data_IF_412545161950
#
_entry.id   IF_412545161950
#
_cell.length_a   1.000
_cell.length_b   1.000
_cell.length_c   1.000
_cell.angle_alpha   90.00
_cell.angle_beta   90.00
_cell.angle_gamma   90.00
#
_symmetry.space_group_name_H-M   'P 1'
#
loop_
_entity.id
_entity.type
_entity.pdbx_description
1 polymer ?
#
# COMPACT_ATOMS: atom_id res chain seq x y z
N UNK A 1 -3.61 14.97 -4.41
CA UNK A 1 -4.29 15.72 -3.56
C UNK A 1 -3.91 16.59 -3.13
N UNK A 2 -4.50 18.30 -3.97
CA UNK A 2 -3.85 19.29 -3.48
C UNK A 2 -4.45 19.87 -2.32
N UNK A 3 -3.19 19.74 -1.82
CA UNK A 3 -3.67 20.96 0.33
C UNK A 3 -3.75 22.09 -0.70
N UNK A 4 -4.41 22.51 -0.07
CA UNK A 4 -5.00 24.15 -0.15
C UNK A 4 -4.94 24.68 1.53
N UNK A 5 -4.31 25.62 1.67
CA UNK A 5 -3.71 26.46 2.55
C UNK A 5 -5.03 26.51 2.78
N UNK A 6 -4.76 27.18 4.85
CA UNK A 6 -6.05 27.68 5.63
C UNK A 6 -6.36 29.66 4.46
N UNK A 7 -7.35 30.17 4.83
CA UNK A 7 -7.61 31.46 4.70
C UNK A 7 -6.47 31.96 4.73
N UNK A 8 -5.54 31.73 6.19
CA UNK A 8 -4.05 32.78 6.60
C UNK A 8 -3.01 31.78 5.88
N UNK A 9 -3.35 31.68 4.78
CA UNK A 9 -2.14 30.91 4.21
C UNK A 9 -1.00 29.79 4.67
N UNK A 10 -1.21 29.13 5.84
CA UNK A 10 -1.05 28.30 6.59
C UNK A 10 -1.12 27.06 5.95
N UNK A 11 -0.24 25.82 6.12
CA UNK A 11 -0.91 24.49 5.58
C UNK A 11 -0.61 23.99 7.41
N UNK A 12 -1.44 23.18 7.05
CA UNK A 12 -1.66 22.43 8.48
C UNK A 12 -0.84 21.27 8.69
N UNK A 13 -0.01 20.67 9.69
CA UNK A 13 1.18 19.77 9.61
C UNK A 13 0.32 18.21 9.03
N UNK A 14 -0.68 18.38 9.57
CA UNK A 14 -1.26 17.02 8.99
C UNK A 14 -2.55 17.22 7.72
N UNK A 15 -2.39 18.20 7.27
CA UNK A 15 -3.22 18.64 5.55
C UNK A 15 -3.05 17.28 5.09
N UNK A 16 -4.05 16.66 4.54
CA UNK A 16 -3.70 15.75 3.42
C UNK A 16 -3.80 14.44 3.84
N UNK A 17 -3.60 13.81 5.35
CA UNK A 17 -3.44 12.85 5.96
C UNK A 17 -4.21 12.00 7.15
N UNK A 18 -5.67 12.96 7.69
CA UNK A 18 -6.42 13.13 8.16
C UNK A 18 -7.71 12.73 7.36
N UNK A 19 -8.83 11.76 8.23
CA UNK A 19 -9.76 11.23 7.26
C UNK A 19 -10.74 11.23 8.65
N UNK A 20 -12.63 11.36 7.97
CA UNK A 20 -13.28 11.28 9.33
C UNK A 20 -13.74 9.34 9.07
N UNK A 21 -13.90 8.74 9.95
CA UNK A 21 -14.07 7.54 10.19
C UNK A 21 -15.55 7.60 9.61
N UNK A 22 -16.67 8.36 9.49
CA UNK A 22 -17.63 7.47 9.54
C UNK A 22 -18.00 7.87 7.57
N UNK A 23 -17.42 9.06 7.50
CA UNK A 23 -18.08 9.58 6.01
C UNK A 23 -16.73 9.83 5.30
N UNK A 24 -15.66 9.51 5.43
CA UNK A 24 -14.35 9.16 4.65
C UNK A 24 -13.78 10.68 4.30
N UNK A 25 -14.25 11.82 4.33
CA UNK A 25 -14.30 12.95 4.10
C UNK A 25 -12.59 13.49 4.74
N UNK A 26 -12.24 14.64 4.34
CA UNK A 26 -10.64 14.84 4.70
C UNK A 26 -11.35 16.09 6.47
N UNK A 27 -10.18 15.61 7.15
CA UNK A 27 -10.49 17.10 8.23
C UNK A 27 -9.46 18.22 7.81
N UNK A 28 -10.31 19.09 7.79
CA UNK A 28 -9.76 20.23 7.76
C UNK A 28 -9.22 21.36 8.97
N UNK A 29 -7.81 22.00 8.97
CA UNK A 29 -7.36 22.77 10.04
C UNK A 29 -8.58 23.98 9.72
N UNK A 30 -8.93 24.11 11.26
CA UNK A 30 -9.32 25.67 11.73
C UNK A 30 -8.70 26.26 12.75
N UNK A 31 -8.27 27.20 12.17
CA UNK A 31 -7.02 28.40 12.82
C UNK A 31 -7.75 29.92 12.56
N UNK A 32 -8.05 30.13 13.53
CA UNK A 32 -8.24 31.69 13.58
C UNK A 32 -7.21 32.96 13.92
N UNK A 33 -6.90 34.05 13.72
CA UNK A 33 -6.23 34.66 14.11
C UNK A 33 -6.88 35.09 15.89
N UNK A 34 -7.37 35.20 15.99
CA UNK A 34 -8.12 35.40 17.62
C UNK A 34 -7.84 34.18 18.42
N UNK A 35 -7.30 32.87 18.02
CA UNK A 35 -7.13 31.80 19.00
C UNK A 35 -5.73 31.66 19.22
N UNK A 36 -5.32 30.64 20.41
CA UNK A 36 -4.14 30.63 20.51
C UNK A 36 -3.90 28.93 20.05
N UNK A 37 -2.69 29.05 19.71
CA UNK A 37 -2.80 27.68 18.71
C UNK A 37 -2.70 26.43 19.41
N UNK A 38 -2.95 26.24 21.03
CA UNK A 38 -3.69 25.14 21.50
C UNK A 38 -5.46 25.47 21.38
N UNK A 39 -5.65 26.16 20.37
CA UNK A 39 -7.33 25.70 20.19
C UNK A 39 -7.40 25.66 18.40
N UNK A 40 -6.10 25.83 18.19
CA UNK A 40 -6.23 25.29 16.84
C UNK A 40 -7.02 23.58 16.95
N UNK A 41 -7.94 23.65 15.50
CA UNK A 41 -8.27 21.77 15.84
C UNK A 41 -8.43 20.99 14.26
N UNK A 42 -8.68 20.18 14.28
CA UNK A 42 -9.00 19.75 12.57
C UNK A 42 -10.44 19.41 12.89
N UNK A 43 -11.73 19.12 11.92
CA UNK A 43 -12.84 19.08 11.62
C UNK A 43 -13.13 18.65 10.67
N UNK A 44 -14.16 17.33 10.45
CA UNK A 44 -14.78 16.69 9.31
C UNK A 44 -15.29 17.80 8.64
N UNK A 45 -14.68 17.43 7.31
CA UNK A 45 -14.86 18.64 5.93
C UNK A 45 -16.32 18.13 5.51
N UNK A 46 -17.04 17.41 5.52
CA UNK A 46 -18.01 17.30 5.45
C UNK A 46 -19.49 18.24 6.61
N UNK A 47 -19.18 17.58 8.04
CA UNK A 47 -19.71 18.06 8.59
C UNK A 47 -19.59 19.71 8.69
N UNK A 48 -18.70 20.33 8.31
CA UNK A 48 -18.71 21.76 8.05
C UNK A 48 -19.08 22.39 7.33
N UNK A 49 -19.50 21.79 5.76
CA UNK A 49 -20.11 21.97 4.65
C UNK A 49 -21.85 21.66 4.50
N UNK A 50 -21.91 20.72 5.11
CA UNK A 50 -23.44 20.18 5.08
C UNK A 50 -23.94 19.55 6.72
N UNK A 51 -24.30 20.48 7.63
CA UNK A 51 -25.07 19.73 9.17
C UNK A 51 -26.41 18.42 8.77
N UNK A 52 -25.55 17.52 9.06
CA UNK A 52 -26.66 16.47 9.47
C UNK A 52 -26.26 15.23 8.47
N UNK A 53 -25.15 15.24 7.59
CA UNK A 53 -24.72 14.40 6.76
C UNK A 53 -23.41 13.92 7.67
N UNK A 54 -23.22 14.31 8.22
CA UNK A 54 -22.16 13.47 9.76
C UNK A 54 -21.98 14.04 10.47
N UNK A 55 -21.60 13.56 11.39
CA UNK A 55 -20.95 13.90 13.33
C UNK A 55 -20.17 14.76 13.78
N UNK A 56 -19.87 15.66 14.33
CA UNK A 56 -19.44 16.39 14.54
C UNK A 56 -17.78 15.96 14.94
N UNK A 57 -16.77 15.17 14.21
CA UNK A 57 -15.25 14.46 14.47
C UNK A 57 -14.72 15.84 14.27
N UNK A 58 -14.06 16.06 15.69
CA UNK A 58 -12.97 16.85 15.61
C UNK A 58 -11.83 16.29 16.49
N UNK A 59 -10.78 17.15 16.35
CA UNK A 59 -9.74 16.85 17.50
C UNK A 59 -8.41 17.98 17.29
N UNK A 60 -8.03 18.26 18.60
CA UNK A 60 -6.91 19.82 18.41
C UNK A 60 -5.82 18.79 18.02
N UNK A 61 -5.47 20.08 17.67
CA UNK A 61 -4.03 19.68 16.82
C UNK A 61 -2.61 19.47 17.86
N UNK A 62 -2.71 19.69 19.23
CA UNK A 62 -1.83 19.60 19.73
C UNK A 62 -1.73 18.64 20.40
N UNK A 63 -3.32 17.91 20.64
CA UNK A 63 -3.56 16.14 21.23
C UNK A 63 -3.07 15.68 20.22
N UNK A 64 -3.36 15.51 18.94
CA UNK A 64 -3.51 14.69 17.51
C UNK A 64 -1.25 15.01 17.33
N UNK A 65 -0.83 16.39 17.43
CA UNK A 65 0.87 16.36 17.36
C UNK A 65 1.43 15.10 18.59
N UNK A 66 1.20 15.56 19.56
CA UNK A 66 1.86 14.96 20.87
C UNK A 66 1.08 13.06 20.78
N UNK A 67 -0.41 12.70 20.50
CA UNK A 67 -0.47 11.42 19.51
C UNK A 67 0.30 10.45 19.07
N UNK A 68 0.17 10.98 17.87
CA UNK A 68 1.24 10.76 16.50
C UNK A 68 3.19 10.65 16.69
N UNK A 69 3.28 12.50 17.71
CA UNK A 69 4.53 11.98 18.07
C UNK A 69 5.03 10.62 18.86
N UNK A 70 4.54 10.48 19.91
CA UNK A 70 4.52 9.50 20.95
C UNK A 70 4.25 7.78 20.15
N UNK A 71 3.23 7.42 19.42
CA UNK A 71 3.32 6.36 18.24
C UNK A 71 4.30 6.04 17.69
N UNK A 72 4.82 7.14 17.28
CA UNK A 72 6.09 6.98 15.92
C UNK A 72 7.54 7.29 17.23
N UNK A 73 7.47 7.88 18.22
CA UNK A 73 8.32 6.81 19.29
C UNK A 73 8.91 5.26 19.36
N UNK A 74 7.82 5.05 19.75
CA UNK A 74 7.75 3.32 20.44
C UNK A 74 7.89 2.75 19.12
N UNK A 75 7.09 2.97 17.72
CA UNK A 75 7.51 2.55 17.05
C UNK A 75 8.54 2.50 16.42
N UNK A 76 9.83 3.54 16.52
CA UNK A 76 10.63 3.33 16.03
C UNK A 76 11.48 3.12 17.24
N UNK A 77 11.63 3.17 18.74
CA UNK A 77 12.07 2.47 19.43
C UNK A 77 12.11 1.15 19.65
N UNK A 78 11.14 0.23 18.96
CA UNK A 78 10.76 -0.79 18.97
C UNK A 78 11.67 -1.64 17.51
N UNK A 79 11.40 -0.61 16.25
CA UNK A 79 12.30 -1.35 15.36
C UNK A 79 13.16 -1.38 15.46
N UNK A 80 14.08 -0.92 16.24
CA UNK A 80 15.65 -0.46 17.00
C UNK A 80 16.00 -0.89 17.23
N UNK A 81 15.62 -1.44 18.76
CA UNK A 81 15.71 -2.44 19.89
C UNK A 81 15.41 -4.03 19.21
N UNK A 82 14.59 -4.33 18.75
CA UNK A 82 14.27 -5.54 18.11
C UNK A 82 14.37 -5.40 16.69
N UNK A 83 14.37 -5.42 16.05
CA UNK A 83 14.05 -5.62 14.49
C UNK A 83 13.90 -6.88 13.76
N UNK A 84 13.89 -8.09 14.73
CA UNK A 84 13.43 -9.32 13.94
C UNK A 84 12.12 -9.54 14.47
N UNK A 85 12.15 -8.94 15.98
CA UNK A 85 10.43 -9.29 16.46
C UNK A 85 9.82 -8.16 15.88
N UNK A 86 10.25 -6.78 15.55
CA UNK A 86 9.14 -5.39 14.92
C UNK A 86 8.73 -6.48 13.17
N UNK A 87 10.16 -6.82 12.76
CA UNK A 87 9.63 -7.35 11.24
C UNK A 87 8.52 -8.51 11.47
N UNK A 88 8.60 -9.84 12.31
CA UNK A 88 7.68 -10.24 12.58
C UNK A 88 6.39 -10.18 13.18
N UNK A 89 6.45 -8.86 13.67
CA UNK A 89 4.83 -8.92 14.29
C UNK A 89 4.20 -7.67 13.38
N UNK A 90 5.35 -7.01 12.56
CA UNK A 90 4.68 -6.33 10.98
C UNK A 90 4.39 -7.13 10.38
N UNK A 91 5.42 -8.34 10.08
CA UNK A 91 4.69 -9.55 9.00
C UNK A 91 3.68 -10.31 9.97
N UNK A 92 1.96 -10.00 9.81
CA UNK A 92 1.11 -10.86 10.66
C UNK A 92 1.12 -12.33 9.51
N UNK A 93 0.87 -12.95 9.86
CA UNK A 93 0.79 -14.47 9.81
C UNK A 93 0.20 -14.69 8.31
N UNK A 94 -0.31 -13.98 7.91
CA UNK A 94 -0.97 -13.93 6.41
C UNK A 94 0.20 -13.65 5.54
N UNK A 95 1.21 -12.95 5.68
CA UNK A 95 2.17 -11.87 4.55
C UNK A 95 3.17 -13.11 4.58
N UNK A 96 3.29 -13.88 5.49
CA UNK A 96 4.54 -14.83 5.45
C UNK A 96 3.93 -15.95 4.76
N UNK A 97 2.37 -16.58 5.32
CA UNK A 97 2.26 -17.89 4.38
C UNK A 97 1.74 -16.92 2.48
N UNK A 98 1.95 -15.54 2.29
CA UNK A 98 1.76 -15.02 1.19
C UNK A 98 3.05 -14.69 0.32
N UNK A 99 3.86 -14.23 1.09
CA UNK A 99 5.64 -14.44 0.54
C UNK A 99 6.00 -16.11 0.12
N UNK A 100 5.87 -16.84 0.88
CA UNK A 100 5.81 -18.24 0.31
C UNK A 100 5.37 -18.95 -0.85
N UNK A 101 3.86 -18.57 -0.89
CA UNK A 101 3.22 -18.71 -2.38
C UNK A 101 3.65 -17.56 -3.29
N UNK A 102 4.38 -16.80 -3.08
CA UNK A 102 4.77 -15.85 -4.38
C UNK A 102 5.97 -16.18 -4.49
N UNK A 103 7.17 -16.60 -3.76
CA UNK A 103 8.35 -17.67 -4.00
C UNK A 103 7.87 -19.01 -5.43
N UNK A 104 6.74 -19.26 -4.74
CA UNK A 104 6.46 -20.71 -5.69
C UNK A 104 5.76 -20.17 -6.90
N UNK A 105 4.71 -19.01 -6.83
CA UNK A 105 4.68 -18.15 -7.95
C UNK A 105 5.58 -17.82 -9.37
N UNK A 106 6.65 -17.13 -8.79
CA UNK A 106 7.69 -17.21 -8.90
C UNK A 106 8.67 -18.35 -10.08
N UNK A 107 8.57 -19.20 -9.30
CA UNK A 107 9.03 -20.61 -9.83
C UNK A 107 7.85 -21.02 -10.81
N UNK A 108 7.01 -20.97 -10.91
CA UNK A 108 5.99 -21.60 -11.91
C UNK A 108 6.19 -20.32 -12.94
N UNK A 109 6.11 -18.99 -12.67
CA UNK A 109 6.49 -18.21 -13.82
C UNK A 109 7.67 -18.35 -14.59
N UNK A 110 8.56 -18.66 -13.91
CA UNK A 110 10.09 -19.22 -14.90
C UNK A 110 9.74 -20.60 -15.64
N UNK A 111 8.91 -21.39 -15.28
CA UNK A 111 9.11 -22.63 -15.93
C UNK A 111 8.04 -22.32 -17.20
N UNK A 112 6.79 -22.02 -16.73
CA UNK A 112 5.85 -21.35 -18.20
C UNK A 112 6.87 -20.52 -19.00
N UNK A 113 7.32 -19.72 -18.57
CA UNK A 113 7.82 -18.68 -19.56
C UNK A 113 9.11 -19.51 -20.75
N UNK A 114 9.50 -20.52 -20.29
CA UNK A 114 10.75 -21.67 -20.34
C UNK A 114 9.81 -22.91 -21.74
N UNK A 115 8.22 -22.49 -20.75
CA UNK A 115 7.25 -23.80 -21.67
C UNK A 115 7.10 -23.43 -22.75
N UNK A 116 6.60 -21.70 -22.35
CA UNK A 116 6.50 -21.10 -24.20
C UNK A 116 7.40 -21.06 -24.91
N UNK A 117 8.77 -21.06 -24.76
CA UNK A 117 10.01 -20.61 -25.76
C UNK A 117 10.06 -22.20 -26.63
N UNK A 118 9.88 -23.11 -25.25
CA UNK A 118 10.02 -24.65 -26.23
C UNK A 118 8.95 -25.06 -26.95
N UNK A 119 7.88 -24.65 -27.02
CA UNK A 119 6.47 -24.52 -27.63
C UNK A 119 6.88 -23.55 -29.29
N UNK A 120 7.34 -22.50 -28.98
CA UNK A 120 7.93 -22.14 -30.32
C UNK A 120 8.57 -22.58 -31.32
N UNK A 121 10.00 -23.24 -30.62
CA UNK A 121 10.56 -24.13 -30.71
C UNK A 121 9.95 -25.10 -31.30
N UNK A 122 9.28 -26.18 -31.18
CA UNK A 122 8.37 -26.87 -31.29
C UNK A 122 7.50 -26.89 -32.75
N UNK A 123 6.64 -25.37 -32.59
CA UNK A 123 6.09 -24.72 -33.72
C UNK A 123 6.87 -25.06 -34.89
N UNK A 124 8.44 -24.28 -34.33
CA UNK A 124 8.75 -24.01 -35.59
C UNK A 124 9.03 -25.42 -36.67
N UNK A 125 9.82 -26.51 -35.63
CA UNK A 125 10.36 -27.65 -36.01
C UNK A 125 9.18 -28.31 -37.03
N UNK A 126 7.70 -28.26 -36.46
CA UNK A 126 6.47 -29.18 -37.05
C UNK A 126 6.03 -27.74 -38.76
N UNK A 127 6.44 -27.03 -38.81
CA UNK A 127 6.63 -26.25 -40.06
C UNK A 127 7.61 -26.60 -40.89
N UNK A 128 8.58 -26.70 -40.57
CA UNK A 128 9.90 -27.15 -41.04
C UNK A 128 9.55 -28.96 -41.47
N UNK A 129 9.35 -29.45 -40.61
CA UNK A 129 9.04 -31.19 -41.05
C UNK A 129 7.56 -31.28 -41.98
N UNK A 130 6.55 -30.48 -41.69
CA UNK A 130 5.39 -29.98 -43.02
C UNK A 130 5.53 -29.72 -44.69
N UNK A 131 6.44 -28.62 -44.41
CA UNK A 131 7.12 -28.08 -45.84
C UNK A 131 8.10 -28.94 -46.13
N UNK A 132 9.14 -29.85 -45.56
CA UNK A 132 10.09 -31.39 -46.11
C UNK A 132 9.17 -32.17 -46.59
N UNK A 133 7.77 -32.23 -46.29
CA UNK A 133 6.86 -33.70 -46.78
C UNK A 133 6.76 -34.74 -45.69
N UNK A 134 7.48 -34.66 -44.42
CA UNK A 134 7.91 -35.38 -43.39
C UNK A 134 6.72 -35.30 -42.51
N UNK A 135 5.71 -34.44 -42.40
CA UNK A 135 4.51 -34.41 -41.52
C UNK A 135 3.07 -33.68 -42.67
N UNK A 136 2.60 -34.89 -42.59
CA UNK A 136 0.94 -34.65 -43.62
C UNK A 136 -0.16 -33.10 -43.06
N UNK A 137 -0.23 -32.67 -43.59
CA UNK A 137 -1.67 -31.61 -43.43
C UNK A 137 -2.00 -31.89 -42.05
N UNK A 138 -3.08 -32.63 -42.23
CA UNK A 138 -3.51 -32.89 -41.41
C UNK A 138 -3.39 -33.12 -40.04
N UNK A 139 -2.04 -33.89 -39.85
CA UNK A 139 -1.38 -34.02 -38.62
C UNK A 139 -0.87 -32.34 -38.64
N UNK A 140 -0.18 -32.03 -38.90
CA UNK A 140 0.55 -30.49 -38.86
C UNK A 140 -0.69 -29.40 -38.29
N UNK A 141 -1.62 -29.59 -39.06
CA UNK A 141 -2.98 -29.12 -38.40
C UNK A 141 -3.58 -28.80 -36.76
N UNK A 142 -3.55 -30.53 -36.79
CA UNK A 142 -4.08 -30.98 -35.07
C UNK A 142 -2.84 -30.51 -33.88
N UNK A 143 -1.71 -30.91 -34.51
CA UNK A 143 -0.78 -30.25 -33.31
C UNK A 143 -0.12 -29.01 -33.41
N UNK A 144 -0.55 -28.09 -34.57
CA UNK A 144 -0.10 -26.95 -34.06
C UNK A 144 -1.44 -26.40 -33.56
N UNK A 145 -2.73 -26.47 -33.57
CA UNK A 145 -3.66 -26.13 -33.23
C UNK A 145 -3.40 -26.58 -31.55
N UNK A 146 -3.13 -27.38 -31.32
CA UNK A 146 -3.03 -27.83 -29.42
C UNK A 146 -2.02 -27.12 -29.07
N UNK A 147 -1.02 -26.68 -29.60
CA UNK A 147 0.17 -26.27 -29.20
C UNK A 147 0.02 -24.75 -29.30
N UNK A 148 -0.68 -23.71 -30.05
CA UNK A 148 -1.70 -22.54 -29.86
C UNK A 148 -2.14 -22.18 -28.54
N UNK A 149 -3.12 -23.28 -28.73
CA UNK A 149 -3.51 -23.71 -27.55
C UNK A 149 -3.20 -23.37 -26.16
N UNK A 150 -1.99 -24.40 -25.86
CA UNK A 150 -1.42 -24.15 -24.64
C UNK A 150 -0.34 -23.38 -24.61
N UNK A 151 -0.03 -22.50 -25.65
CA UNK A 151 0.83 -21.29 -25.63
C UNK A 151 -0.12 -20.42 -25.36
N UNK A 152 -1.40 -20.07 -25.40
CA UNK A 152 -2.45 -19.04 -25.11
C UNK A 152 -2.76 -18.85 -23.72
N UNK A 153 -3.12 -20.39 -23.36
CA UNK A 153 -3.11 -20.48 -21.90
C UNK A 153 -2.47 -20.16 -20.97
N UNK A 154 -1.09 -20.72 -20.85
CA UNK A 154 0.57 -20.26 -20.58
C UNK A 154 0.51 -18.66 -20.56
N UNK A 155 0.40 -18.28 -21.47
CA UNK A 155 0.47 -16.80 -21.77
C UNK A 155 -0.62 -15.96 -20.47
N UNK A 156 -1.78 -16.09 -20.73
CA UNK A 156 -2.54 -15.64 -19.86
C UNK A 156 -2.37 -15.91 -18.58
N UNK A 157 -1.89 -17.02 -18.11
CA UNK A 157 -1.11 -17.29 -16.30
C UNK A 157 -0.33 -16.70 -16.48
N UNK A 158 1.19 -16.57 -17.22
CA UNK A 158 2.05 -15.70 -17.14
C UNK A 158 1.71 -13.99 -16.47
N UNK A 159 0.77 -13.83 -17.32
CA UNK A 159 0.05 -12.29 -17.13
C UNK A 159 -0.52 -11.98 -15.49
N UNK A 160 -1.30 -13.43 -15.21
CA UNK A 160 -1.47 -13.13 -13.95
C UNK A 160 -0.49 -13.33 -12.38
N UNK A 161 0.46 -14.06 -13.22
CA UNK A 161 1.41 -14.57 -12.26
C UNK A 161 2.28 -13.70 -12.18
N UNK A 162 3.03 -12.72 -13.07
CA UNK A 162 3.86 -11.67 -13.28
C UNK A 162 3.01 -10.21 -12.60
N UNK A 163 1.54 -10.13 -12.66
CA UNK A 163 0.97 -8.97 -11.27
C UNK A 163 1.34 -9.54 -9.59
N UNK A 164 1.07 -10.87 -9.78
CA UNK A 164 0.94 -11.26 -8.32
C UNK A 164 2.21 -10.90 -7.56
N UNK A 165 3.82 -11.41 -8.60
CA UNK A 165 4.85 -11.12 -8.73
C UNK A 165 4.84 -9.63 -7.61
N UNK A 166 4.92 -8.67 -8.81
CA UNK A 166 5.21 -7.09 -9.17
C UNK A 166 4.29 -6.75 -7.39
N UNK A 167 3.21 -7.00 -7.19
CA UNK A 167 2.67 -6.84 -5.77
C UNK A 167 3.15 -6.68 -5.06
N UNK A 168 3.82 -8.11 -4.86
CA UNK A 168 4.32 -8.18 -3.56
C UNK A 168 5.79 -8.01 -3.73
N UNK A 169 6.53 -7.66 -4.47
CA UNK A 169 7.68 -6.85 -4.86
C UNK A 169 7.62 -5.68 -3.85
N UNK A 170 6.40 -4.92 -4.24
CA UNK A 170 6.45 -3.22 -3.78
C UNK A 170 6.22 -3.62 -2.56
N UNK A 171 5.53 -4.47 -1.71
CA UNK A 171 5.45 -4.46 -0.36
C UNK A 171 6.88 -4.84 0.49
N UNK A 172 7.74 -5.36 -0.06
CA UNK A 172 8.74 -6.02 0.61
C UNK A 172 9.85 -4.32 0.18
N UNK A 173 9.49 -4.12 -0.68
CA UNK A 173 10.52 -2.41 -0.70
C UNK A 173 9.88 -1.36 -0.05
N UNK A 174 8.87 -1.46 0.50
CA UNK A 174 8.50 -0.44 1.71
C UNK A 174 8.78 -0.63 2.76
N UNK A 175 9.02 -2.61 3.11
CA UNK A 175 9.33 -2.68 4.09
C UNK A 175 10.90 -2.24 4.48
N UNK A 176 11.78 -2.39 3.55
CA UNK A 176 13.31 -2.25 3.28
C UNK A 176 13.42 -0.34 3.63
N UNK A 177 12.68 0.48 3.17
CA UNK A 177 12.47 1.82 3.02
C UNK A 177 12.06 1.78 4.10
N UNK A 178 11.14 1.64 5.25
CA UNK A 178 10.59 1.79 6.40
C UNK A 178 11.84 1.65 7.31
N UNK A 179 12.50 0.31 7.37
CA UNK A 179 14.00 0.33 8.05
C UNK A 179 14.62 1.38 7.82
N UNK A 180 14.74 1.48 6.69
CA UNK A 180 16.00 2.67 6.25
C UNK A 180 15.41 4.05 6.91
N UNK A 181 14.43 4.11 6.99
CA UNK A 181 14.05 5.43 7.75
C UNK A 181 14.10 5.32 9.00
N UNK A 182 13.62 4.52 9.99
CA UNK A 182 13.78 4.26 11.57
C UNK A 182 15.42 4.18 11.70
N UNK A 183 16.29 3.90 10.77
CA UNK A 183 17.74 4.17 11.35
C UNK A 183 18.26 5.56 11.15
N UNK A 184 17.18 6.41 10.53
CA UNK A 184 17.42 7.87 9.80
C UNK A 184 16.85 8.48 10.92
N UNK A 185 15.77 8.34 11.47
CA UNK A 185 15.02 9.06 12.51
C UNK A 185 14.99 8.05 14.10
N UNK A 186 16.03 8.66 14.69
CA UNK A 186 16.36 7.69 16.06
C UNK A 186 15.06 7.83 17.43
N UNK A 187 15.27 9.36 17.23
CA UNK A 187 14.19 9.97 18.50
C UNK A 187 14.08 11.17 17.92
N UNK A 188 13.06 11.62 17.39
CA UNK A 188 12.06 12.56 16.42
C UNK A 188 11.58 13.28 17.99
N UNK A 189 12.10 14.66 18.68
CA UNK A 189 12.03 15.81 19.38
C UNK A 189 10.39 16.27 19.10
N UNK A 190 10.31 16.54 17.87
CA UNK A 190 9.10 17.56 17.61
C UNK A 190 8.43 16.73 15.67
N UNK A 191 7.77 16.42 15.40
CA UNK A 191 6.52 16.36 14.43
C UNK A 191 7.35 17.37 13.11
N UNK A 192 7.71 16.90 11.89
CA UNK A 192 7.83 17.83 10.67
C UNK A 192 7.58 17.07 9.52
N UNK A 193 6.73 18.00 8.75
CA UNK A 193 5.88 17.16 7.44
C UNK A 193 7.10 15.88 6.68
N UNK A 194 7.83 16.24 6.81
CA UNK A 194 9.07 15.04 6.24
C UNK A 194 8.85 13.83 6.66
N UNK A 195 9.20 13.84 7.98
CA UNK A 195 8.67 12.76 9.06
C UNK A 195 7.39 12.14 9.19
N UNK A 196 6.07 12.54 8.94
CA UNK A 196 5.02 12.06 9.13
C UNK A 196 4.82 11.53 7.91
N UNK A 197 5.08 12.64 6.66
CA UNK A 197 4.70 11.68 5.08
C UNK A 197 5.93 10.34 5.08
N UNK A 198 6.76 10.53 5.58
CA UNK A 198 7.78 9.08 5.57
C UNK A 198 6.91 7.92 6.24
N UNK A 199 6.13 8.18 7.45
CA UNK A 199 5.82 6.69 8.19
C UNK A 199 4.21 6.95 8.14
N UNK A 200 3.48 8.18 7.81
CA UNK A 200 1.71 8.05 7.92
C UNK A 200 1.42 8.44 6.71
N UNK A 201 0.81 7.15 5.95
CA UNK A 201 -0.13 6.94 5.23
C UNK A 201 -1.34 7.95 4.86
N UNK A 202 -2.15 7.67 6.36
CA UNK A 202 -3.37 7.78 6.53
C UNK A 202 -3.93 8.02 8.14
N UNK A 203 -4.08 9.00 8.82
CA UNK A 203 -5.17 8.86 10.22
C UNK A 203 -6.12 9.03 9.91
N UNK A 204 -7.17 7.97 10.66
CA UNK A 204 -8.34 8.11 10.80
C UNK A 204 -8.81 8.59 12.08
N UNK A 205 -9.64 9.62 11.96
CA UNK A 205 -10.45 10.28 13.38
C UNK A 205 -12.10 9.60 13.69
N UNK A 206 -11.85 8.88 14.68
CA UNK A 206 -13.57 8.14 15.10
C UNK A 206 -14.07 9.92 16.11
N UNK A 207 -15.34 9.08 16.27
CA UNK A 207 -16.11 9.76 17.26
C UNK A 207 -15.59 9.23 18.42
N UNK A 208 -15.45 10.58 19.48
CA UNK A 208 -15.19 10.15 21.10
C UNK A 208 -16.01 9.19 21.49
N UNK A 209 -15.24 8.02 22.33
CA UNK A 209 -16.19 7.06 23.45
C UNK A 209 -16.14 8.13 24.48
N UNK A 210 -17.77 8.27 24.98
CA UNK A 210 -18.30 8.72 25.56
C UNK A 210 -19.02 7.77 27.02
N UNK A 211 -18.42 6.32 26.60
CA UNK A 211 -19.14 5.57 27.34
C UNK A 211 -18.86 5.47 28.70
N UNK A 212 -17.70 5.89 29.56
CA UNK A 212 -16.99 6.42 30.57
C UNK A 212 -16.91 7.61 31.05
N UNK A 213 -17.32 8.92 30.81
CA UNK A 213 -17.88 9.96 31.47
C UNK A 213 -16.71 11.12 31.06
N UNK A 214 -15.43 10.01 30.63
CA UNK A 214 -14.52 10.83 30.38
C UNK A 214 -14.14 10.58 28.80
N UNK A 215 -13.54 11.86 28.19
CA UNK A 215 -13.28 12.31 26.64
C UNK A 215 -11.73 11.20 26.69
N UNK A 216 -11.71 9.64 26.06
CA UNK A 216 -10.47 9.27 25.32
C UNK A 216 -10.94 9.60 24.26
#
# INVERSE_FOLDING_TARGET
NRHRPTRMGDMGLFSGLLYCADCGHALNLNRTKAWAREQDNYTCGLYKRKKGECTAHYIRAVVLEQLVLENLREVICFAREDTEAFVQQAMSHHMRAQMKEQEQDRRTLEQQERRITEIDGIIKRLYEDNISGKLTDERFSKMFTDYEREQADLRDSVEDLRRSVEACERQSVNMDSFLKLVQKYTAPDKLFPELLRAFVEKIVVHDPDKSNGQRT
#
